data_IF_772995154443
#
_entry.id   IF_772995154443
#
_cell.length_a   1.000
_cell.length_b   1.000
_cell.length_c   1.000
_cell.angle_alpha   90.00
_cell.angle_beta   90.00
_cell.angle_gamma   90.00
#
_symmetry.space_group_name_H-M   'P 1'
#
loop_
_entity.id
_entity.type
_entity.pdbx_description
1 polymer ?
#
# COMPACT_ATOMS: atom_id res chain seq x y z
N UNK A 1 -9.65 39.87 -23.13
CA UNK A 1 -8.57 39.25 -22.26
C UNK A 1 -9.14 38.74 -20.98
N UNK A 2 -9.56 39.30 -19.99
CA UNK A 2 -9.88 39.47 -18.37
C UNK A 2 -9.90 38.41 -18.00
N UNK A 3 -11.13 37.44 -18.84
CA UNK A 3 -11.93 35.92 -18.87
C UNK A 3 -10.83 34.87 -18.80
N UNK A 4 -10.14 35.25 -19.40
CA UNK A 4 -8.92 33.85 -20.20
C UNK A 4 -8.31 33.54 -18.95
N UNK A 5 -7.72 34.73 -18.08
CA UNK A 5 -6.66 35.19 -16.85
C UNK A 5 -7.35 34.98 -15.83
N UNK A 6 -8.64 34.47 -15.62
CA UNK A 6 -9.50 34.24 -14.59
C UNK A 6 -9.44 32.81 -14.26
N UNK A 7 -9.72 32.40 -15.47
CA UNK A 7 -10.14 30.84 -15.88
C UNK A 7 -8.73 30.01 -15.08
N UNK A 8 -7.46 30.74 -16.12
CA UNK A 8 -6.20 30.28 -15.48
C UNK A 8 -5.62 30.03 -14.50
N UNK A 9 -6.39 31.76 -13.35
CA UNK A 9 -5.77 30.91 -12.07
C UNK A 9 -6.48 30.46 -11.72
N UNK A 10 -8.00 30.27 -11.90
CA UNK A 10 -8.70 28.80 -11.18
C UNK A 10 -8.10 27.59 -11.43
N UNK A 11 -7.38 27.32 -12.79
CA UNK A 11 -6.93 26.14 -12.58
C UNK A 11 -5.97 26.03 -12.13
N UNK A 12 -5.03 27.41 -11.75
CA UNK A 12 -3.59 27.04 -10.84
C UNK A 12 -3.96 26.95 -9.76
N UNK A 13 -4.85 27.44 -9.35
CA UNK A 13 -5.32 27.23 -8.14
C UNK A 13 -5.58 25.87 -7.68
N UNK A 14 -6.25 25.54 -7.96
CA UNK A 14 -6.81 24.02 -7.96
C UNK A 14 -5.77 22.90 -8.10
N UNK A 15 -4.78 23.04 -8.76
CA UNK A 15 -3.60 22.23 -9.11
C UNK A 15 -2.59 22.17 -7.84
N UNK A 16 -2.57 23.65 -6.69
CA UNK A 16 -1.68 23.46 -6.10
C UNK A 16 -2.04 22.76 -4.66
N UNK A 17 -3.67 22.70 -4.28
CA UNK A 17 -3.56 21.88 -2.84
C UNK A 17 -3.55 20.55 -3.09
N UNK A 18 -3.66 19.67 -4.34
CA UNK A 18 -3.14 17.87 -4.21
C UNK A 18 -1.15 17.97 -4.22
N UNK A 19 -0.96 18.27 -4.52
CA UNK A 19 0.66 18.90 -4.70
C UNK A 19 1.41 18.13 -3.38
N UNK A 20 0.90 18.04 -2.29
CA UNK A 20 1.49 17.95 -1.12
C UNK A 20 1.32 16.22 -0.88
N UNK A 21 0.56 15.47 -1.67
CA UNK A 21 0.37 14.35 -0.59
C UNK A 21 0.16 13.19 -2.78
N UNK A 22 -0.18 14.24 -4.12
CA UNK A 22 0.48 13.16 -4.72
C UNK A 22 1.55 13.29 -5.54
N UNK A 23 1.70 11.87 -6.32
CA UNK A 23 3.15 11.63 -6.93
C UNK A 23 4.13 11.05 -5.47
N UNK A 24 3.15 11.05 -4.68
CA UNK A 24 3.93 10.44 -3.68
C UNK A 24 3.67 9.04 -3.58
N UNK A 25 4.65 8.24 -2.55
CA UNK A 25 4.73 6.49 -2.56
C UNK A 25 4.40 6.61 -0.88
N UNK A 26 2.85 6.16 -0.61
CA UNK A 26 3.20 5.70 0.79
C UNK A 26 2.88 3.99 1.00
N UNK A 27 3.62 3.80 1.94
CA UNK A 27 3.77 2.04 1.93
C UNK A 27 3.25 1.52 3.00
N UNK A 28 2.22 0.28 3.35
CA UNK A 28 2.54 -0.39 4.61
C UNK A 28 2.69 -1.68 4.42
N UNK A 29 3.38 -2.40 5.73
CA UNK A 29 4.70 -3.41 5.48
C UNK A 29 3.67 -4.48 7.29
N UNK A 30 3.41 -5.17 6.39
CA UNK A 30 2.91 -6.26 7.40
C UNK A 30 3.63 -7.41 7.35
N UNK A 31 4.71 -8.45 7.84
CA UNK A 31 5.50 -9.51 8.32
C UNK A 31 4.36 -10.45 8.45
N UNK A 32 3.41 -10.25 9.49
CA UNK A 32 2.76 -11.82 9.42
C UNK A 32 1.94 -11.98 8.65
N UNK A 33 1.47 -11.58 7.72
CA UNK A 33 0.41 -11.32 6.68
C UNK A 33 1.31 -11.56 5.12
N UNK A 34 2.66 -11.59 5.17
CA UNK A 34 3.47 -11.13 4.27
C UNK A 34 2.80 -10.05 3.07
N UNK A 35 2.22 -8.87 3.59
CA UNK A 35 1.78 -7.42 3.13
C UNK A 35 2.77 -6.50 2.48
N UNK A 36 3.36 -6.29 1.45
CA UNK A 36 4.13 -4.88 0.96
C UNK A 36 3.48 -4.51 -0.20
N UNK A 37 2.79 -3.55 0.93
CA UNK A 37 1.44 -2.61 0.41
C UNK A 37 1.59 -1.18 -0.05
N UNK A 38 2.13 -0.95 -1.02
CA UNK A 38 1.88 0.79 -1.41
C UNK A 38 0.93 1.71 -2.74
N UNK A 39 0.38 2.52 -1.91
CA UNK A 39 -0.55 3.68 -2.09
C UNK A 39 -0.07 4.64 -2.58
N UNK A 40 -0.56 5.62 -3.86
CA UNK A 40 -0.47 6.37 -4.72
C UNK A 40 -1.56 7.34 -5.56
N UNK A 41 -1.42 8.60 -4.80
CA UNK A 41 -2.31 8.91 -5.60
C UNK A 41 -2.32 10.46 -6.68
N UNK A 42 -2.80 10.41 -7.30
CA UNK A 42 -2.38 10.82 -8.91
C UNK A 42 -3.09 12.48 -9.10
N UNK A 43 -2.51 13.16 -10.07
CA UNK A 43 -3.27 14.80 -9.80
C UNK A 43 -4.20 14.68 -10.53
N UNK A 44 -4.70 13.35 -11.64
CA UNK A 44 -5.47 13.50 -12.00
C UNK A 44 -6.96 12.75 -11.52
N UNK A 45 -6.78 12.62 -10.01
CA UNK A 45 -7.83 12.54 -9.24
C UNK A 45 -7.85 10.72 -9.04
N UNK A 46 -6.98 9.95 -9.68
CA UNK A 46 -7.16 8.44 -9.78
C UNK A 46 -5.62 8.31 -8.29
N UNK A 47 -6.13 6.56 -8.06
CA UNK A 47 -4.88 6.60 -7.14
C UNK A 47 -4.86 4.67 -7.50
N UNK A 48 -3.60 4.23 -7.15
CA UNK A 48 -3.34 2.66 -7.22
C UNK A 48 -2.77 2.25 -6.15
N UNK A 49 -3.29 1.23 -5.30
CA UNK A 49 -3.06 0.26 -4.66
C UNK A 49 -2.45 -0.58 -4.61
N UNK A 50 -1.31 -1.24 -5.08
CA UNK A 50 -0.56 -2.76 -5.12
C UNK A 50 0.48 -3.21 -3.76
N UNK A 51 0.64 -4.36 -4.37
CA UNK A 51 1.23 -5.19 -3.44
C UNK A 51 2.11 -6.23 -4.90
N UNK A 52 3.42 -6.01 -5.38
CA UNK A 52 4.44 -6.68 -6.26
C UNK A 52 5.37 -7.24 -5.19
N UNK A 53 5.26 -6.80 -4.29
CA UNK A 53 7.12 -7.21 -3.88
C UNK A 53 7.01 -8.24 -2.84
N UNK A 54 5.48 -8.23 -2.26
CA UNK A 54 5.04 -9.30 -0.81
C UNK A 54 4.48 -10.69 -1.86
N UNK A 55 4.53 -11.54 -1.07
CA UNK A 55 4.13 -12.91 -2.06
C UNK A 55 2.03 -12.70 -2.15
N UNK A 56 1.74 -11.69 -1.67
CA UNK A 56 0.09 -12.03 -1.71
C UNK A 56 0.09 -10.95 -2.97
N UNK A 57 0.57 -11.00 -3.90
CA UNK A 57 0.01 -10.03 -5.39
C UNK A 57 -1.18 -9.45 -5.50
N UNK A 58 -1.35 -7.89 -5.89
CA UNK A 58 -2.34 -7.39 -5.80
C UNK A 58 -2.20 -6.01 -6.34
N UNK A 59 -3.59 -5.56 -7.00
CA UNK A 59 -3.33 -4.34 -7.71
C UNK A 59 -4.83 -4.06 -7.83
N UNK A 60 -4.93 -2.61 -7.62
CA UNK A 60 -6.30 -1.79 -7.86
C UNK A 60 -6.46 -1.02 -7.85
N UNK A 61 -7.24 -0.15 -8.87
CA UNK A 61 -6.87 1.27 -9.41
C UNK A 61 -8.42 1.90 -8.95
N UNK A 62 -8.58 2.90 -8.56
CA UNK A 62 -9.45 3.72 -8.35
C UNK A 62 -8.99 5.45 -8.46
N UNK A 63 -10.62 6.13 -7.72
CA UNK A 63 -10.44 7.41 -7.80
C UNK A 63 -10.65 8.54 -6.53
N UNK A 64 -9.93 9.26 -6.21
CA UNK A 64 -10.12 10.07 -4.81
C UNK A 64 -10.78 11.67 -5.03
N UNK A 65 -11.78 11.97 -4.40
CA UNK A 65 -11.35 13.26 -4.31
C UNK A 65 -12.32 13.87 -2.19
N UNK A 66 -11.66 15.34 -2.67
CA UNK A 66 -11.52 15.70 -1.13
C UNK A 66 -13.01 15.83 -0.63
N UNK A 67 -12.45 14.95 0.84
CA UNK A 67 -13.67 14.99 1.58
C UNK A 67 -14.84 16.33 2.05
N UNK A 68 -13.97 17.10 2.19
CA UNK A 68 -13.77 18.86 2.97
C UNK A 68 -13.29 19.64 1.85
N UNK A 69 -14.49 20.59 0.73
CA UNK A 69 -14.01 21.58 -0.25
C UNK A 69 -13.34 22.83 0.83
N UNK A 70 -13.40 22.60 2.10
CA UNK A 70 -13.29 24.56 2.35
C UNK A 70 -12.59 23.71 3.53
N UNK A 71 -11.22 23.90 3.65
CA UNK A 71 -10.06 24.53 4.83
C UNK A 71 -9.09 24.58 4.16
N UNK A 72 -8.54 25.52 4.05
CA UNK A 72 -7.18 26.22 4.15
C UNK A 72 -6.14 26.01 5.19
N UNK A 73 -6.51 24.92 6.30
CA UNK A 73 -5.48 24.76 7.12
C UNK A 73 -4.78 23.29 6.51
N UNK A 74 -3.62 23.69 6.17
CA UNK A 74 -2.62 22.34 5.54
C UNK A 74 -2.36 21.14 6.08
N UNK A 75 -2.75 20.85 7.64
CA UNK A 75 -2.15 19.55 8.40
C UNK A 75 -3.19 18.33 8.29
N UNK A 76 -4.64 18.42 8.20
CA UNK A 76 -5.26 17.30 8.42
C UNK A 76 -6.37 17.48 7.14
N UNK A 77 -5.32 16.38 5.59
CA UNK A 77 -6.49 16.42 4.73
C UNK A 77 -6.91 14.94 4.56
N UNK A 78 -8.42 15.17 4.21
CA UNK A 78 -9.23 14.16 4.47
C UNK A 78 -9.36 13.77 2.62
N UNK A 79 -9.25 12.47 2.00
CA UNK A 79 -9.53 12.12 0.95
C UNK A 79 -10.87 11.15 0.82
N UNK A 80 -11.88 10.99 0.01
CA UNK A 80 -12.59 9.59 -0.21
C UNK A 80 -11.93 9.12 -1.23
N UNK A 81 -11.60 7.77 -1.57
CA UNK A 81 -11.33 7.02 -1.91
C UNK A 81 -12.41 6.08 -2.32
N UNK A 82 -12.58 5.84 -4.21
CA UNK A 82 -13.69 4.91 -4.13
C UNK A 82 -13.11 3.95 -5.47
N UNK A 83 -13.62 2.92 -5.89
CA UNK A 83 -13.45 1.71 -6.85
C UNK A 83 -14.43 0.91 -6.59
N UNK A 84 -14.61 0.47 -7.99
CA UNK A 84 -15.34 -0.56 -8.24
C UNK A 84 -15.28 -2.11 -8.36
N UNK A 85 -13.89 -2.54 -7.85
CA UNK A 85 -13.55 -3.81 -8.08
C UNK A 85 -14.08 -4.63 -7.16
N UNK A 86 -14.51 -5.73 -8.00
CA UNK A 86 -15.69 -7.08 -6.78
C UNK A 86 -14.89 -8.05 -6.90
N UNK A 87 -15.37 -7.80 -5.20
CA UNK A 87 -14.50 -9.51 -4.61
C UNK A 87 -15.81 -10.07 -4.50
N UNK A 88 -15.75 -11.67 -5.11
CA UNK A 88 -15.97 -13.16 -4.79
C UNK A 88 -15.65 -13.20 -3.76
N UNK A 89 -16.62 -13.94 -2.33
CA UNK A 89 -16.05 -14.65 -1.42
C UNK A 89 -16.70 -15.64 -1.72
N UNK A 90 -15.89 -17.05 -1.39
CA UNK A 90 -16.64 -18.52 -1.49
C UNK A 90 -15.82 -19.45 -0.26
N UNK A 91 -16.29 -20.53 -0.38
CA UNK A 91 -15.64 -21.67 0.49
C UNK A 91 -15.01 -23.03 -0.09
N UNK A 92 -13.51 -23.05 0.22
CA UNK A 92 -13.11 -24.10 -0.21
C UNK A 92 -13.58 -25.59 0.79
N UNK A 93 -12.94 -26.51 -0.11
CA UNK A 93 -13.13 -28.07 0.37
C UNK A 93 -13.06 -28.25 2.17
N UNK A 94 -12.11 -27.62 2.16
CA UNK A 94 -11.40 -27.29 3.85
C UNK A 94 -12.29 -26.25 4.91
N UNK A 95 -13.66 -26.18 4.50
CA UNK A 95 -14.15 -24.46 4.44
C UNK A 95 -13.71 -23.55 5.37
N UNK A 96 -12.46 -23.04 4.26
CA UNK A 96 -11.92 -22.02 4.30
C UNK A 96 -12.50 -21.27 3.78
N UNK A 97 -12.83 -19.65 4.23
CA UNK A 97 -13.36 -18.42 3.02
C UNK A 97 -12.05 -18.00 2.40
N UNK A 98 -12.47 -17.63 1.06
CA UNK A 98 -11.79 -17.53 0.02
C UNK A 98 -12.21 -16.26 -0.78
N UNK A 99 -11.23 -15.24 -0.93
CA UNK A 99 -11.21 -14.34 -1.31
C UNK A 99 -11.01 -13.96 -2.51
N UNK A 100 -11.34 -13.57 -4.01
CA UNK A 100 -10.90 -13.75 -5.53
C UNK A 100 -11.29 -12.36 -5.99
N UNK A 101 -10.66 -11.78 -7.06
CA UNK A 101 -10.54 -10.42 -7.46
C UNK A 101 -10.35 -10.47 -8.63
N UNK A 102 -10.19 -9.71 -9.84
CA UNK A 102 -9.74 -9.70 -10.79
C UNK A 102 -8.29 -8.09 -10.40
N UNK A 103 -6.95 -8.58 -10.45
CA UNK A 103 -6.01 -7.55 -10.60
C UNK A 103 -6.06 -6.79 -11.27
N UNK A 104 -5.83 -5.51 -11.32
CA UNK A 104 -5.82 -4.29 -12.03
C UNK A 104 -4.20 -4.11 -12.53
N UNK A 105 -3.05 -4.97 -11.44
CA UNK A 105 -1.93 -4.92 -11.77
C UNK A 105 -1.34 -5.32 -12.90
N UNK A 106 -1.90 -6.40 -13.76
CA UNK A 106 -1.89 -7.52 -14.37
C UNK A 106 -2.67 -8.31 -15.12
N UNK A 107 -3.79 -8.07 -14.81
CA UNK A 107 -5.74 -8.46 -15.21
C UNK A 107 -6.00 -9.52 -14.92
N UNK A 108 -4.95 -10.40 -13.84
CA UNK A 108 -5.29 -11.98 -13.46
C UNK A 108 -6.52 -12.13 -12.28
N UNK A 109 -6.51 -13.19 -12.02
CA UNK A 109 -7.54 -13.57 -10.85
C UNK A 109 -6.86 -13.69 -10.19
N UNK A 110 -6.66 -13.25 -8.69
CA UNK A 110 -5.80 -13.86 -7.60
C UNK A 110 -7.08 -14.41 -6.23
N UNK A 111 -6.77 -15.37 -5.67
CA UNK A 111 -7.19 -16.07 -4.60
C UNK A 111 -6.48 -16.12 -3.31
N UNK A 112 -7.38 -15.73 -2.45
CA UNK A 112 -6.71 -15.60 -0.97
C UNK A 112 -7.08 -16.13 0.48
N UNK A 113 -6.80 -16.88 0.84
CA UNK A 113 -7.28 -16.76 2.22
C UNK A 113 -7.64 -15.45 3.31
N UNK A 114 -8.18 -15.57 4.23
CA UNK A 114 -8.56 -14.57 5.32
C UNK A 114 -7.13 -14.40 5.66
N UNK A 115 -6.18 -14.80 5.93
CA UNK A 115 -4.70 -14.34 6.41
C UNK A 115 -3.60 -13.97 5.64
N UNK A 116 -3.93 -14.26 4.29
CA UNK A 116 -3.76 -13.48 3.32
C UNK A 116 -3.73 -12.35 2.60
N UNK A 117 -5.51 -12.29 2.67
CA UNK A 117 -6.30 -10.99 1.84
C UNK A 117 -5.79 -9.82 2.51
N UNK A 118 -5.52 -8.81 1.79
CA UNK A 118 -5.36 -7.36 2.08
C UNK A 118 -6.90 -6.31 1.69
N UNK A 119 -7.76 -5.81 2.45
CA UNK A 119 -9.06 -5.61 2.41
C UNK A 119 -8.97 -4.13 1.10
N UNK A 120 -9.39 -5.17 0.32
CA UNK A 120 -9.52 -3.70 -0.72
C UNK A 120 -10.47 -2.75 -0.72
N UNK A 121 -10.31 -1.36 -0.95
CA UNK A 121 -10.84 -0.29 -0.93
C UNK A 121 -12.16 -0.08 -1.78
N UNK A 122 -13.26 -0.31 -1.50
CA UNK A 122 -14.49 -0.15 -2.55
C UNK A 122 -14.87 1.69 -2.19
N UNK A 123 -15.08 1.88 -0.85
CA UNK A 123 -15.38 3.28 -0.88
C UNK A 123 -14.85 3.51 0.96
N UNK A 124 -14.09 4.25 1.23
CA UNK A 124 -13.17 4.59 2.19
C UNK A 124 -12.59 6.12 2.31
N UNK A 125 -12.78 6.38 3.78
CA UNK A 125 -11.64 7.77 3.95
C UNK A 125 -10.54 7.23 4.37
N UNK A 126 -9.41 8.54 3.54
CA UNK A 126 -8.07 8.39 3.96
C UNK A 126 -7.73 9.97 4.98
N UNK A 127 -6.74 9.92 5.44
CA UNK A 127 -6.72 10.67 6.57
C UNK A 127 -4.88 11.12 6.42
N UNK A 128 -4.94 12.13 6.07
CA UNK A 128 -3.03 12.58 6.01
C UNK A 128 -3.02 13.37 7.60
N UNK A 129 -2.05 12.83 8.60
CA UNK A 129 -1.97 12.54 9.68
C UNK A 129 -0.40 14.10 9.72
N UNK A 130 0.09 13.98 8.68
CA UNK A 130 1.03 14.56 8.52
C UNK A 130 1.75 14.78 7.09
N UNK A 131 2.60 15.19 6.42
CA UNK A 131 3.46 15.11 5.52
C UNK A 131 3.76 13.98 4.84
N UNK A 132 3.74 12.47 5.56
CA UNK A 132 4.06 11.66 5.23
C UNK A 132 3.68 10.32 5.91
N UNK A 133 2.66 10.65 6.67
CA UNK A 133 1.69 9.24 7.31
C UNK A 133 0.37 9.81 6.48
N UNK A 134 -0.02 8.52 6.28
CA UNK A 134 -1.19 8.01 5.11
C UNK A 134 -2.58 7.29 6.35
N UNK A 135 -3.76 7.19 6.94
CA UNK A 135 -4.50 6.25 7.80
C UNK A 135 -5.59 6.23 6.52
N UNK A 136 -5.70 4.72 6.60
CA UNK A 136 -6.77 4.11 5.92
C UNK A 136 -7.37 3.13 7.13
N UNK A 137 -8.72 3.01 7.32
CA UNK A 137 -9.31 2.02 8.33
C UNK A 137 -7.92 2.27 9.42
N UNK A 138 -7.71 0.80 10.03
CA UNK A 138 -6.70 0.57 10.64
C UNK A 138 -4.90 0.31 10.03
N UNK A 139 -5.05 0.93 9.26
CA UNK A 139 -3.54 0.51 8.05
C UNK A 139 -2.88 2.32 8.25
N UNK A 140 -1.96 1.85 8.90
CA UNK A 140 -0.56 3.37 8.40
C UNK A 140 -0.28 3.24 7.49
N UNK A 141 0.01 3.95 6.50
CA UNK A 141 0.95 3.94 5.52
C UNK A 141 1.96 4.86 5.79
N UNK A 142 3.70 4.74 5.45
CA UNK A 142 4.15 5.72 5.48
C UNK A 142 5.22 6.14 4.40
N UNK A 143 4.98 7.27 3.98
CA UNK A 143 6.23 7.89 3.01
C UNK A 143 7.25 7.35 2.43
N UNK A 144 7.54 6.52 1.66
CA UNK A 144 8.74 6.07 1.27
C UNK A 144 9.42 5.86 0.02
N UNK A 145 10.39 6.67 -0.64
CA UNK A 145 10.85 6.32 -1.93
C UNK A 145 12.27 5.57 -1.74
N UNK A 146 12.27 5.10 -1.06
CA UNK A 146 13.35 3.46 -1.25
C UNK A 146 12.96 2.17 -1.56
N UNK A 147 13.61 1.36 -2.04
CA UNK A 147 12.75 -0.31 -2.59
C UNK A 147 12.52 -0.81 -1.32
N UNK A 148 11.40 -1.30 -1.23
CA UNK A 148 10.12 -1.87 -0.65
C UNK A 148 10.78 -2.90 -0.28
N UNK A 149 11.24 -3.99 -0.97
CA UNK A 149 11.64 -5.41 -0.58
C UNK A 149 13.18 -5.23 0.12
N UNK A 150 14.09 -4.16 0.16
CA UNK A 150 14.90 -4.03 1.29
C UNK A 150 14.63 -3.43 2.45
N UNK A 151 13.23 -2.53 2.19
CA UNK A 151 12.60 -2.18 3.95
C UNK A 151 12.59 -3.40 4.25
N UNK A 152 11.42 -4.62 3.70
CA UNK A 152 10.84 -5.55 4.65
C UNK A 152 12.14 -6.14 5.08
N UNK A 153 13.11 -7.02 4.34
CA UNK A 153 13.94 -7.75 4.26
C UNK A 153 14.92 -7.31 5.80
N UNK A 154 14.98 -5.80 5.98
CA UNK A 154 16.01 -5.37 7.31
C UNK A 154 14.84 -5.43 8.11
N UNK A 155 13.65 -5.55 8.33
CA UNK A 155 12.90 -5.29 9.08
C UNK A 155 12.82 -6.82 9.60
N UNK A 156 12.48 -7.91 8.83
CA UNK A 156 12.18 -9.54 9.59
C UNK A 156 13.56 -9.77 9.81
N UNK A 157 14.99 -9.25 9.01
CA UNK A 157 16.08 -10.02 9.90
C UNK A 157 16.15 -9.27 11.38
N UNK A 158 15.73 -8.14 11.22
CA UNK A 158 15.64 -7.50 12.92
C UNK A 158 15.01 -8.53 13.98
N UNK A 159 13.33 -8.54 13.38
CA UNK A 159 12.94 -9.22 14.40
C UNK A 159 13.00 -10.83 14.43
N UNK A 160 13.41 -11.84 13.25
CA UNK A 160 14.12 -12.67 13.63
C UNK A 160 15.37 -12.90 14.28
N UNK A 161 16.91 -12.12 13.78
CA UNK A 161 17.65 -12.09 15.33
C UNK A 161 17.08 -11.66 16.39
N UNK A 162 16.19 -10.66 16.60
CA UNK A 162 16.07 -10.36 18.15
C UNK A 162 14.85 -11.76 18.80
N UNK A 163 14.46 -12.24 17.91
CA UNK A 163 13.42 -13.64 18.31
C UNK A 163 14.61 -14.60 18.66
N UNK A 164 15.18 -15.07 17.67
CA UNK A 164 15.85 -16.46 17.98
C UNK A 164 17.51 -16.22 18.12
N UNK A 165 18.09 -14.73 17.86
CA UNK A 165 19.26 -14.59 17.88
C UNK A 165 20.47 -14.77 16.31
N UNK A 166 21.47 -14.15 16.87
CA UNK A 166 21.42 -14.03 14.96
C UNK A 166 22.06 -15.59 14.73
N UNK A 167 22.94 -16.42 15.48
CA UNK A 167 23.49 -17.80 15.03
C UNK A 167 22.59 -18.34 15.02
N UNK A 168 21.01 -18.60 15.59
CA UNK A 168 20.28 -19.51 14.99
C UNK A 168 19.77 -18.96 13.79
N UNK A 169 19.60 -17.64 13.58
CA UNK A 169 18.96 -17.23 12.47
C UNK A 169 20.13 -17.45 11.03
N UNK A 170 21.31 -17.51 11.03
CA UNK A 170 22.10 -17.52 10.34
C UNK A 170 22.04 -19.26 10.18
N UNK A 171 22.22 -20.11 10.91
CA UNK A 171 21.93 -21.32 11.01
C UNK A 171 20.55 -22.12 10.19
N UNK A 172 19.58 -21.63 10.47
CA UNK A 172 18.27 -22.09 9.90
C UNK A 172 18.18 -21.83 8.50
N UNK A 173 18.25 -20.08 7.93
CA UNK A 173 17.79 -19.31 7.27
C UNK A 173 19.05 -19.26 6.28
N UNK A 174 20.38 -19.30 6.48
CA UNK A 174 21.56 -19.03 6.26
C UNK A 174 22.06 -20.39 5.61
N UNK A 175 21.43 -21.13 6.30
CA UNK A 175 21.93 -22.77 6.06
C UNK A 175 23.51 -23.28 6.57
N UNK A 176 23.41 -22.34 7.53
CA UNK A 176 24.78 -22.05 8.24
C UNK A 176 25.81 -21.45 7.39
N UNK A 177 25.45 -21.01 5.87
CA UNK A 177 26.97 -20.46 5.43
C UNK A 177 27.10 -19.14 5.64
N UNK A 178 26.28 -17.79 5.84
CA UNK A 178 26.28 -16.63 5.80
C UNK A 178 24.97 -15.97 6.07
N UNK A 179 24.78 -14.90 6.58
CA UNK A 179 24.41 -13.81 7.11
C UNK A 179 23.35 -13.32 5.59
N UNK A 180 24.17 -13.00 4.39
CA UNK A 180 23.84 -12.56 3.30
C UNK A 180 22.73 -13.73 2.66
N UNK A 181 23.40 -15.28 2.58
CA UNK A 181 22.61 -16.51 2.32
C UNK A 181 21.09 -16.26 3.33
N UNK A 182 21.11 -15.86 4.37
CA UNK A 182 20.07 -15.91 5.16
C UNK A 182 19.25 -14.24 4.50
N UNK A 183 19.60 -13.56 4.28
CA UNK A 183 19.01 -12.49 3.65
C UNK A 183 18.15 -12.96 2.32
N UNK A 184 18.95 -13.65 1.71
CA UNK A 184 18.59 -13.94 0.41
C UNK A 184 17.08 -14.98 0.22
N UNK A 185 17.33 -16.20 1.22
CA UNK A 185 15.57 -16.50 1.46
C UNK A 185 14.53 -16.04 2.24
N UNK A 186 15.14 -14.77 2.62
CA UNK A 186 14.16 -13.99 3.20
C UNK A 186 13.08 -13.63 1.94
N UNK A 187 13.97 -13.72 0.86
CA UNK A 187 12.97 -13.10 -0.22
C UNK A 187 11.63 -13.97 -0.53
N UNK A 188 12.12 -15.06 -0.46
CA UNK A 188 11.38 -16.34 -1.00
C UNK A 188 9.96 -16.66 -0.24
N UNK A 189 9.05 -16.27 -0.87
CA UNK A 189 7.83 -16.30 -0.34
C UNK A 189 7.40 -18.03 -0.38
N UNK A 190 6.98 -18.35 0.90
CA UNK A 190 6.72 -19.85 1.52
C UNK A 190 5.49 -20.12 1.46
#
# INVERSE_FOLDING_TARGET
MKYYTFLFLSILLLVSCSSNFTNKRYVYINESKEHDIEIMFFKDSTFILKDVYGCNKMGQKGNWSFLNKRNNNKLNTSIILKDTTKVSVSTNMHNKIIYSYTSSLDNKKYMYTENSYFLLINIDTAYFTDKNILKINNFEFVHFNGNIEKKRIKILEKQLTNKVGKKIYIETLGKGISSKKARENLKICK
#
